data_IF_400927121304
#
_entry.id   IF_400927121304
#
_cell.length_a   1.000
_cell.length_b   1.000
_cell.length_c   1.000
_cell.angle_alpha   90.00
_cell.angle_beta   90.00
_cell.angle_gamma   90.00
#
_symmetry.space_group_name_H-M   'P 1'
#
loop_
_entity.id
_entity.type
_entity.pdbx_description
1 polymer ?
#
# COMPACT_ATOMS: atom_id res chain seq x y z
N UNK A 1 0.23 -10.32 6.03
CA UNK A 1 1.14 -10.40 4.48
C UNK A 1 1.16 -8.80 3.90
N UNK A 2 2.47 -8.50 3.42
CA UNK A 2 2.80 -7.19 3.00
C UNK A 2 3.17 -6.65 1.60
N UNK A 3 2.27 -6.23 0.69
CA UNK A 3 2.34 -6.45 -0.79
C UNK A 3 2.82 -4.64 -0.86
N UNK A 4 3.79 -4.34 -1.44
CA UNK A 4 4.50 -3.32 -2.08
C UNK A 4 3.75 -2.69 -3.20
N UNK A 5 2.79 -1.69 -3.32
CA UNK A 5 2.41 -0.76 -4.35
C UNK A 5 2.48 0.03 -4.67
N UNK A 6 3.66 -0.18 -5.73
CA UNK A 6 4.38 0.89 -6.67
C UNK A 6 3.72 1.28 -7.85
N UNK A 7 3.17 2.22 -7.54
CA UNK A 7 2.04 3.03 -9.22
C UNK A 7 2.39 4.57 -8.81
N UNK A 8 1.82 4.66 -9.65
CA UNK A 8 2.04 6.20 -10.33
C UNK A 8 0.16 6.88 -9.92
N UNK A 9 0.35 7.65 -9.56
CA UNK A 9 -1.48 8.15 -9.50
C UNK A 9 -2.55 8.24 -10.72
N UNK A 10 -3.07 7.04 -10.70
CA UNK A 10 -3.73 6.97 -11.65
C UNK A 10 -5.24 6.21 -11.05
N UNK A 11 -6.22 5.80 -11.71
CA UNK A 11 -7.83 5.35 -11.84
C UNK A 11 -7.49 3.82 -10.62
N UNK A 12 -6.33 3.10 -11.19
CA UNK A 12 -6.35 1.79 -10.59
C UNK A 12 -6.01 1.60 -9.36
N UNK A 13 -5.33 2.89 -9.00
CA UNK A 13 -4.37 3.08 -7.64
C UNK A 13 -5.73 2.64 -6.54
N UNK A 14 -6.74 3.16 -6.39
CA UNK A 14 -7.28 2.85 -5.14
C UNK A 14 -8.00 1.64 -5.37
N UNK A 15 -8.29 0.75 -6.35
CA UNK A 15 -9.24 -0.86 -6.39
C UNK A 15 -7.93 -1.63 -6.12
N UNK A 16 -6.11 -0.95 -6.52
CA UNK A 16 -5.01 -2.16 -6.01
C UNK A 16 -5.17 -1.75 -4.60
N UNK A 17 -5.07 -0.84 -4.28
CA UNK A 17 -5.04 -0.83 -2.36
C UNK A 17 -6.30 -1.41 -1.50
N UNK A 18 -7.44 -1.44 -2.12
CA UNK A 18 -8.25 -2.11 -1.88
C UNK A 18 -8.51 -3.87 -2.06
N UNK A 19 -7.78 -4.04 -3.24
CA UNK A 19 -7.44 -5.54 -3.53
C UNK A 19 -6.69 -6.03 -2.14
N UNK A 20 -5.67 -5.48 -2.43
CA UNK A 20 -4.62 -5.80 -1.12
C UNK A 20 -5.59 -5.80 0.01
N UNK A 21 -6.11 -5.27 0.60
CA UNK A 21 -7.40 -5.21 2.03
C UNK A 21 -7.82 -6.39 2.28
N UNK A 22 -8.67 -6.28 0.61
CA UNK A 22 -9.77 -7.60 0.54
C UNK A 22 -9.04 -8.91 0.34
N UNK A 23 -7.57 -9.39 0.32
CA UNK A 23 -6.70 -10.23 0.57
C UNK A 23 -6.09 -10.24 1.54
N UNK A 24 -6.66 -9.32 2.92
CA UNK A 24 -5.87 -9.37 4.23
C UNK A 24 -4.84 -9.27 4.19
N UNK A 25 -3.90 -8.09 2.73
CA UNK A 25 -3.19 -7.76 2.86
C UNK A 25 -3.13 -6.37 3.82
N UNK A 26 -1.44 -6.06 3.93
CA UNK A 26 -1.02 -4.75 4.52
C UNK A 26 -0.36 -4.18 3.02
N UNK A 27 -0.75 -2.54 2.53
CA UNK A 27 -0.56 -2.38 1.14
C UNK A 27 0.57 -1.00 1.90
N UNK A 28 1.99 -1.47 1.32
CA UNK A 28 3.47 -0.43 1.28
C UNK A 28 3.06 0.83 0.10
N UNK A 29 3.04 1.15 -0.10
CA UNK A 29 2.48 2.75 -1.18
C UNK A 29 4.29 2.77 -1.23
N UNK A 30 4.33 2.58 -2.52
CA UNK A 30 5.54 3.31 -3.19
C UNK A 30 5.59 4.38 -4.19
N UNK A 31 5.92 5.00 -4.32
CA UNK A 31 5.87 6.36 -5.86
C UNK A 31 7.22 5.74 -6.54
N UNK A 32 6.81 5.57 -7.75
CA UNK A 32 7.94 4.88 -8.48
C UNK A 32 9.00 6.22 -9.03
N UNK A 33 8.78 7.46 -8.94
CA UNK A 33 9.39 8.65 -9.40
C UNK A 33 10.80 9.00 -8.35
N UNK A 34 10.37 7.97 -6.96
CA UNK A 34 11.58 8.00 -6.20
C UNK A 34 13.04 7.54 -7.18
N UNK A 35 13.91 8.25 -6.05
CA UNK A 35 15.11 7.49 -6.24
C UNK A 35 15.40 5.63 -6.16
N UNK A 36 15.85 5.28 -6.94
CA UNK A 36 15.90 3.71 -7.41
C UNK A 36 16.61 3.27 -5.50
N UNK A 37 17.16 3.88 -5.33
CA UNK A 37 18.04 3.11 -3.72
C UNK A 37 16.98 3.64 -2.87
N UNK A 38 16.44 4.32 -2.59
CA UNK A 38 15.09 4.56 -1.84
C UNK A 38 13.77 3.42 -2.01
N UNK A 39 13.45 2.97 -3.26
CA UNK A 39 12.51 1.95 -3.68
C UNK A 39 13.22 0.77 -3.23
N UNK A 40 14.49 0.54 -3.85
CA UNK A 40 15.48 -0.58 -3.10
C UNK A 40 15.14 -0.62 -1.42
N UNK A 41 15.87 0.34 -0.43
CA UNK A 41 14.82 0.08 0.46
C UNK A 41 14.24 -0.29 1.46
N UNK A 42 12.86 0.35 0.46
CA UNK A 42 11.64 0.25 1.20
C UNK A 42 11.16 -1.52 0.64
N UNK A 43 11.39 -1.56 -0.53
CA UNK A 43 11.50 -3.25 -0.54
C UNK A 43 12.34 -4.18 0.45
N UNK A 44 13.50 -3.87 0.61
CA UNK A 44 14.22 -4.81 1.21
C UNK A 44 13.79 -4.35 2.98
N UNK A 45 13.34 -3.23 3.36
CA UNK A 45 12.95 -3.26 4.94
C UNK A 45 11.70 -3.64 5.21
N UNK A 46 10.40 -3.35 4.01
CA UNK A 46 9.04 -3.76 4.02
C UNK A 46 9.29 -5.49 3.93
N UNK A 47 10.28 -6.09 3.35
CA UNK A 47 10.19 -7.61 3.20
C UNK A 47 8.57 -8.21 2.66
N UNK A 48 8.50 -7.40 1.12
CA UNK A 48 6.97 -7.93 1.21
C UNK A 48 6.43 -9.54 0.64
N UNK A 49 5.63 -9.49 0.62
CA UNK A 49 5.49 -11.39 -0.43
C UNK A 49 5.12 -11.07 -1.80
N UNK A 50 4.60 -9.58 -2.11
CA UNK A 50 4.61 -9.21 -3.61
C UNK A 50 4.64 -7.65 -4.12
N UNK A 51 5.19 -7.42 -5.14
CA UNK A 51 5.23 -5.88 -5.41
C UNK A 51 3.81 -6.20 -6.55
N UNK A 52 3.10 -5.02 -6.23
CA UNK A 52 2.06 -4.73 -7.76
C UNK A 52 2.21 -3.47 -8.01
N UNK A 53 1.70 -3.52 -9.29
CA UNK A 53 2.64 -2.11 -10.10
C UNK A 53 1.22 -1.80 -10.96
N UNK A 54 1.12 -0.51 -11.28
CA UNK A 54 0.52 -0.32 -12.33
C UNK A 54 1.36 0.35 -13.90
N UNK A 55 2.53 0.18 -13.86
CA UNK A 55 3.29 0.13 -15.14
C UNK A 55 4.72 -0.57 -14.52
N UNK A 56 4.80 -1.70 -16.08
CA UNK A 56 6.00 -2.31 -15.75
C UNK A 56 7.23 -2.07 -15.62
N UNK A 57 7.72 -2.01 -14.31
CA UNK A 57 8.78 -1.75 -13.53
C UNK A 57 10.04 -3.51 -13.59
N UNK A 58 11.23 -2.72 -13.37
CA UNK A 58 12.05 -4.29 -12.87
C UNK A 58 12.35 -3.63 -11.51
N UNK A 59 12.58 -4.88 -10.71
CA UNK A 59 12.77 -5.13 -9.22
C UNK A 59 13.82 -5.72 -8.90
N UNK A 60 14.96 -5.73 -8.46
CA UNK A 60 16.27 -7.34 -8.04
C UNK A 60 15.35 -7.64 -6.66
N UNK A 61 14.31 -8.45 -7.05
CA UNK A 61 13.46 -8.98 -5.83
C UNK A 61 13.47 -10.27 -6.00
N UNK A 62 12.39 -10.94 -5.06
CA UNK A 62 12.95 -12.99 -5.27
C UNK A 62 11.72 -12.84 -5.46
N UNK A 63 10.58 -12.08 -4.72
CA UNK A 63 9.01 -12.26 -5.07
C UNK A 63 8.16 -11.69 -6.14
N UNK A 64 7.30 -12.08 -6.68
CA UNK A 64 6.46 -11.81 -7.21
C UNK A 64 6.21 -10.24 -7.60
N UNK A 65 6.14 -9.91 -9.15
CA UNK A 65 6.06 -9.25 -9.25
C UNK A 65 5.02 -8.70 -10.25
N UNK A 66 3.42 -8.26 -9.55
CA UNK A 66 2.47 -8.29 -10.61
C UNK A 66 2.08 -6.87 -11.16
N UNK A 67 1.69 -7.04 -12.26
CA UNK A 67 0.99 -6.02 -12.87
C UNK A 67 -0.49 -5.82 -12.37
N UNK A 68 -1.34 -4.94 -12.55
CA UNK A 68 -2.29 -4.65 -12.18
C UNK A 68 -3.61 -5.55 -13.09
N UNK A 69 -3.30 -5.30 -14.54
CA UNK A 69 -3.87 -5.73 -15.06
C UNK A 69 -3.98 -7.48 -15.75
N UNK A 70 -2.58 -8.12 -15.21
CA UNK A 70 -2.59 -9.55 -15.12
C UNK A 70 -3.37 -10.28 -13.83
N UNK A 71 -3.94 -9.22 -13.08
CA UNK A 71 -4.55 -9.81 -11.31
C UNK A 71 -5.70 -10.42 -12.11
N UNK A 72 -6.54 -11.21 -11.71
CA UNK A 72 -7.93 -11.81 -11.64
C UNK A 72 -8.91 -11.16 -11.42
N UNK A 73 -9.61 -10.67 -12.41
CA UNK A 73 -11.08 -9.93 -11.44
C UNK A 73 -11.85 -10.29 -10.75
N UNK A 74 -11.73 -11.78 -10.66
CA UNK A 74 -12.60 -12.42 -9.72
C UNK A 74 -12.02 -12.51 -8.17
N UNK A 75 -12.87 -11.60 -7.35
CA UNK A 75 -12.69 -11.68 -5.91
C UNK A 75 -12.56 -12.73 -5.22
N UNK A 76 -11.47 -13.40 -4.51
CA UNK A 76 -11.75 -14.17 -3.45
C UNK A 76 -12.82 -13.66 -2.70
N UNK A 77 -12.96 -14.54 -1.14
CA UNK A 77 -13.59 -13.92 -0.12
C UNK A 77 -13.06 -13.39 0.79
N UNK A 78 -13.56 -11.76 1.39
CA UNK A 78 -12.64 -11.11 1.98
C UNK A 78 -11.62 -11.67 3.28
N UNK A 79 -10.61 -11.28 3.37
CA UNK A 79 -9.72 -11.87 4.35
C UNK A 79 -9.15 -10.87 5.25
N UNK A 80 -9.69 -11.08 6.78
CA UNK A 80 -10.15 -9.99 7.80
C UNK A 80 -7.85 -9.94 8.15
N UNK A 81 -7.51 -8.93 7.75
CA UNK A 81 -6.01 -8.04 7.82
C UNK A 81 -5.86 -7.76 9.16
N UNK A 82 -4.50 -7.24 9.69
CA UNK A 82 -4.42 -6.93 10.99
C UNK A 82 -3.87 -5.51 10.69
N UNK A 83 -3.04 -4.85 9.40
CA UNK A 83 -2.31 -3.72 9.47
C UNK A 83 -3.12 -3.49 8.65
N UNK A 84 -3.46 -1.94 8.23
CA UNK A 84 -3.96 -0.84 7.00
C UNK A 84 -3.11 -0.23 5.91
N UNK A 85 -1.97 -0.31 6.69
CA UNK A 85 -0.88 0.35 5.49
C UNK A 85 0.78 0.61 6.26
N UNK A 86 1.73 0.51 5.57
CA UNK A 86 2.85 0.89 6.56
C UNK A 86 3.15 2.12 5.25
N UNK A 87 3.70 3.18 6.10
CA UNK A 87 4.21 4.77 4.97
C UNK A 87 5.30 5.24 5.61
N UNK A 88 6.17 4.91 4.57
CA UNK A 88 8.25 5.35 5.16
C UNK A 88 8.10 6.80 5.45
N UNK A 89 8.60 6.69 6.27
CA UNK A 89 9.34 8.50 6.57
C UNK A 89 10.76 9.21 6.79
N UNK A 90 11.26 10.13 6.38
CA UNK A 90 12.49 10.29 6.76
C UNK A 90 12.27 10.20 7.91
N UNK A 91 13.41 9.45 8.24
CA UNK A 91 13.64 9.09 9.98
C UNK A 91 14.34 10.16 10.69
N UNK A 92 14.90 10.34 11.89
CA UNK A 92 15.65 11.35 12.15
C UNK A 92 16.98 10.94 12.01
N UNK A 93 17.14 9.99 11.87
CA UNK A 93 18.64 9.22 12.01
C UNK A 93 19.10 8.84 10.41
N UNK A 94 18.24 9.86 9.71
CA UNK A 94 18.60 9.64 8.11
C UNK A 94 18.28 8.27 7.22
N UNK A 95 18.12 6.83 7.77
CA UNK A 95 17.36 6.43 7.46
C UNK A 95 15.78 6.19 7.20
N UNK A 96 15.52 5.84 6.52
CA UNK A 96 13.35 5.97 6.25
C UNK A 96 13.42 4.69 7.39
N UNK A 97 11.89 5.24 8.34
CA UNK A 97 11.50 4.29 9.03
C UNK A 97 10.00 3.85 8.62
N UNK A 98 8.99 2.43 8.27
CA UNK A 98 8.00 2.01 8.01
C UNK A 98 7.37 2.16 9.17
N UNK A 99 6.50 3.44 9.37
CA UNK A 99 5.54 3.50 10.25
C UNK A 99 4.23 2.72 10.15
N UNK A 100 3.58 1.80 10.70
CA UNK A 100 2.43 0.79 10.82
C UNK A 100 1.49 1.25 11.60
N UNK A 101 0.17 0.95 10.70
CA UNK A 101 -1.08 1.82 10.83
C UNK A 101 -1.86 0.52 10.74
N UNK A 102 -2.78 0.62 12.13
CA UNK A 102 -4.11 -0.78 11.82
C UNK A 102 -5.05 0.08 11.07
N UNK A 103 -6.36 -1.12 10.68
CA UNK A 103 -7.20 -0.66 10.44
C UNK A 103 -8.07 -0.14 11.66
N UNK A 104 -8.16 -0.29 13.08
CA UNK A 104 -8.44 0.56 13.91
C UNK A 104 -8.27 1.91 14.28
N UNK A 105 -7.00 2.21 14.12
CA UNK A 105 -6.04 3.68 14.06
C UNK A 105 -6.87 4.24 12.83
N UNK A 106 -7.45 3.70 11.64
CA UNK A 106 -7.49 4.55 10.41
C UNK A 106 -9.48 5.21 10.69
N UNK A 107 -9.95 3.98 11.07
CA UNK A 107 -11.58 4.19 11.70
C UNK A 107 -11.66 4.86 12.85
N UNK A 108 -10.88 5.08 14.00
CA UNK A 108 -10.92 5.80 14.64
C UNK A 108 -10.60 7.26 14.68
N UNK A 109 -9.32 7.56 13.41
CA UNK A 109 -9.26 9.19 12.99
C UNK A 109 -10.70 9.55 12.17
N UNK A 110 -11.44 8.71 11.39
CA UNK A 110 -12.50 8.96 10.84
C UNK A 110 -13.63 9.32 11.62
N UNK A 111 -13.55 8.31 13.04
CA UNK A 111 -14.75 8.62 13.74
C UNK A 111 -14.56 10.11 14.68
N UNK A 112 -13.20 10.53 15.14
CA UNK A 112 -12.92 11.21 16.02
C UNK A 112 -13.29 12.67 15.13
N UNK A 113 -13.14 12.91 13.85
CA UNK A 113 -12.95 13.81 12.71
C UNK A 113 -14.15 13.91 12.38
N UNK A 114 -15.33 12.77 12.60
CA UNK A 114 -16.78 13.26 11.67
C UNK A 114 -17.32 14.38 11.80
N UNK A 115 -17.47 15.23 13.56
CA UNK A 115 -18.03 16.14 12.99
C UNK A 115 -17.25 17.50 12.84
N UNK A 116 -15.97 17.31 12.51
CA UNK A 116 -15.67 18.64 12.18
C UNK A 116 -15.78 18.52 10.15
N UNK A 117 -15.68 17.26 9.73
CA UNK A 117 -15.02 16.97 8.30
C UNK A 117 -16.47 16.58 7.17
N UNK A 118 -17.63 15.50 7.87
CA UNK A 118 -18.78 15.27 8.00
C UNK A 118 -18.78 14.30 6.78
N UNK A 119 -18.09 13.59 5.61
CA UNK A 119 -17.64 13.70 4.54
C UNK A 119 -18.77 12.89 4.50
N UNK A 120 -19.24 13.03 3.10
CA UNK A 120 -20.49 12.64 2.51
C UNK A 120 -20.87 11.89 1.07
N UNK A 121 -21.95 12.01 0.61
CA UNK A 121 -21.61 11.36 -1.37
C UNK A 121 -21.80 11.99 -2.15
N UNK A 122 -22.10 13.36 -1.55
CA UNK A 122 -21.93 15.13 -2.15
C UNK A 122 -20.58 15.36 -2.49
N UNK A 123 -19.97 15.47 -1.72
CA UNK A 123 -18.18 15.84 -1.56
C UNK A 123 -17.54 15.82 -2.66
#
# INVERSE_FOLDING_TARGET
SRVVVCAERALELPAMLLGVWRAGGTYVPVDPGYPAARIAHVLSDADPDAVLVNTRMDFDVEVPVLHVDDVPERAGEPVEGDAAYVIYTSGSTGRPKGVVVEHRQVLRLFAATERWFGFDATD
#
